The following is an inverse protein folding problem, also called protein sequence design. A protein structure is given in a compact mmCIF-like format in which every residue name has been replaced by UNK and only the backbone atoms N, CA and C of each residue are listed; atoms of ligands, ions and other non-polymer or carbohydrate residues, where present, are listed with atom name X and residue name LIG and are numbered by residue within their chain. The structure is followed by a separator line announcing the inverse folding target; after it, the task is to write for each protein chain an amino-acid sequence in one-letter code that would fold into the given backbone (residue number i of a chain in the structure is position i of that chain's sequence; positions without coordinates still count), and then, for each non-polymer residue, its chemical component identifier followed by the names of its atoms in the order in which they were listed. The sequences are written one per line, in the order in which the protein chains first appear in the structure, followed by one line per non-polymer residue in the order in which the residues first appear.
data_IF_626989896702
#
_entry.id   IF_626989896702
#
_cell.length_a   1.000
_cell.length_b   1.000
_cell.length_c   1.000
_cell.angle_alpha   90.00
_cell.angle_beta   90.00
_cell.angle_gamma   90.00
#
_symmetry.space_group_name_H-M   'P 1'
#
loop_
_entity.id
_entity.type
_entity.pdbx_description
1 polymer ?
#
# COMPACT_ATOMS: atom_id res chain seq x y z
N UNK A 1 10.27 7.36 -4.61
CA UNK A 1 9.35 7.47 -4.48
C UNK A 1 8.07 6.32 -4.45
N UNK A 2 7.27 7.03 -3.36
CA UNK A 2 6.05 6.14 -3.46
C UNK A 2 5.01 6.78 -4.05
N UNK A 3 4.07 5.99 -4.41
CA UNK A 3 2.84 6.50 -5.01
C UNK A 3 1.74 5.50 -5.12
N UNK A 4 0.23 6.00 -5.21
CA UNK A 4 -1.10 4.68 -5.03
C UNK A 4 -1.20 4.88 -6.61
N UNK A 5 -2.06 4.66 -7.23
CA UNK A 5 -2.97 4.28 -8.42
C UNK A 5 -4.03 3.33 -8.24
N UNK A 6 -5.33 3.96 -8.21
CA UNK A 6 -6.48 3.03 -8.12
C UNK A 6 -7.45 3.41 -9.10
N UNK A 7 -8.37 2.43 -9.58
CA UNK A 7 -8.80 2.78 -10.86
C UNK A 7 -10.21 2.03 -10.41
N UNK A 8 -11.44 2.79 -10.50
CA UNK A 8 -12.59 2.13 -10.19
C UNK A 8 -13.10 1.66 -11.61
N UNK A 9 -14.18 1.00 -11.20
CA UNK A 9 -15.15 0.25 -11.51
C UNK A 9 -15.90 0.80 -13.44
N UNK A 10 -15.97 2.27 -12.65
CA UNK A 10 -16.40 3.54 -13.64
C UNK A 10 -15.33 4.08 -14.44
N UNK A 11 -14.13 3.59 -14.29
CA UNK A 11 -12.87 4.10 -15.04
C UNK A 11 -11.92 5.18 -14.65
N UNK A 12 -12.55 5.73 -13.86
CA UNK A 12 -12.08 6.86 -12.81
C UNK A 12 -11.04 6.31 -11.79
N UNK A 13 -9.77 6.98 -12.11
CA UNK A 13 -8.65 6.83 -11.62
C UNK A 13 -8.05 7.70 -10.85
N UNK A 14 -7.52 7.51 -9.07
CA UNK A 14 -7.07 8.54 -8.50
C UNK A 14 -5.74 7.51 -7.71
N UNK A 15 -4.95 9.02 -7.77
CA UNK A 15 -3.52 8.69 -7.79
C UNK A 15 -3.25 9.68 -6.69
N UNK A 16 -2.57 9.02 -5.67
CA UNK A 16 -1.73 9.88 -4.68
C UNK A 16 -0.18 9.88 -4.48
N UNK A 17 0.03 11.23 -4.90
CA UNK A 17 2.03 11.16 -5.20
C UNK A 17 2.36 11.58 -3.99
N UNK A 18 3.05 10.59 -3.43
CA UNK A 18 3.78 11.15 -1.91
C UNK A 18 5.55 11.77 -1.82
N UNK A 19 5.54 11.84 -3.63
CA UNK A 19 6.86 12.51 -4.03
C UNK A 19 7.90 11.94 -3.52
N UNK A 20 9.27 12.60 -2.79
CA UNK A 20 9.69 12.24 -1.97
C UNK A 20 10.12 13.10 -0.28
N UNK A 21 8.42 13.10 -0.41
CA UNK A 21 8.05 13.16 1.12
C UNK A 21 8.49 11.96 1.60
N UNK A 22 9.00 11.63 3.31
CA UNK A 22 8.86 10.77 4.26
C UNK A 22 8.23 9.96 4.23
N UNK A 23 8.03 8.58 3.84
CA UNK A 23 6.72 7.64 4.02
C UNK A 23 6.49 6.75 5.32
N UNK A 24 5.53 6.85 6.36
CA UNK A 24 5.78 5.21 7.29
C UNK A 24 4.48 4.59 6.67
N UNK A 25 4.74 2.99 6.31
CA UNK A 25 4.15 2.17 5.91
C UNK A 25 4.02 1.44 7.91
N UNK A 26 2.61 0.89 7.19
CA UNK A 26 2.48 0.26 8.35
C UNK A 26 1.31 -1.27 8.12
N UNK A 27 1.21 -2.26 8.35
CA UNK A 27 0.69 -3.51 8.34
C UNK A 27 -0.22 -3.65 9.30
N UNK A 28 -1.39 -3.63 9.43
CA UNK A 28 -1.88 -4.34 10.52
C UNK A 28 -2.76 -5.56 9.94
N UNK A 29 -2.67 -7.02 10.94
CA UNK A 29 -3.47 -8.05 10.91
C UNK A 29 -4.27 -8.69 11.55
N UNK A 30 -5.50 -9.09 10.77
CA UNK A 30 -6.23 -10.05 11.98
C UNK A 30 -6.20 -11.79 11.27
N UNK A 31 -7.22 -12.03 11.77
CA UNK A 31 -7.49 -13.15 11.66
C UNK A 31 -7.85 -13.46 9.74
N UNK A 32 -8.90 -12.47 9.47
CA UNK A 32 -9.10 -12.91 7.96
C UNK A 32 -8.46 -11.22 7.20
N UNK A 33 -7.95 -10.44 7.84
CA UNK A 33 -7.65 -9.34 7.01
C UNK A 33 -6.33 -8.89 7.30
N UNK A 34 -5.92 -8.38 6.33
CA UNK A 34 -4.41 -7.10 6.07
C UNK A 34 -4.72 -5.96 5.51
N UNK A 35 -4.23 -5.01 6.48
CA UNK A 35 -4.66 -3.74 6.25
C UNK A 35 -3.04 -3.00 5.80
N UNK A 36 -3.01 -2.33 4.31
CA UNK A 36 -1.73 -2.07 4.32
C UNK A 36 -1.69 -0.63 4.43
N UNK A 37 -1.08 0.13 5.10
CA UNK A 37 -1.49 1.61 5.34
C UNK A 37 -0.31 2.46 5.13
N UNK A 38 -0.24 3.28 4.49
CA UNK A 38 1.01 4.37 3.97
C UNK A 38 0.67 5.51 4.19
N UNK A 39 1.51 6.41 4.70
CA UNK A 39 0.86 8.09 5.37
C UNK A 39 2.51 8.66 5.38
N UNK A 40 1.81 9.77 4.19
CA UNK A 40 3.05 11.24 4.39
C UNK A 40 2.51 12.72 5.18
N UNK A 41 3.21 13.23 5.46
CA UNK A 41 3.26 14.26 6.35
C UNK A 41 2.68 14.18 7.44
N UNK A 42 2.76 13.12 8.00
CA UNK A 42 2.63 12.87 9.40
C UNK A 42 3.24 14.00 10.22
N UNK A 43 3.60 14.57 10.25
CA UNK A 43 4.25 15.90 11.00
C UNK A 43 3.36 17.01 11.18
N UNK A 44 2.53 17.19 9.69
CA UNK A 44 1.72 18.07 9.92
C UNK A 44 0.50 18.24 10.88
N UNK A 45 -0.15 19.38 11.73
CA UNK A 45 -1.16 19.72 12.52
C UNK A 45 -2.49 19.50 11.82
N UNK A 46 -2.40 19.32 10.56
CA UNK A 46 -3.71 19.40 9.59
C UNK A 46 -4.44 18.18 9.04
N UNK A 47 -4.78 16.98 9.91
CA UNK A 47 -4.94 16.00 9.26
C UNK A 47 -5.88 15.49 8.24
N UNK A 48 -6.52 16.26 8.13
CA UNK A 48 -7.11 16.15 6.49
C UNK A 48 -6.21 16.73 5.03
N UNK A 49 -5.36 16.94 5.65
CA UNK A 49 -4.07 17.40 4.78
C UNK A 49 -2.63 16.41 4.28
N UNK A 50 -3.07 15.39 5.28
CA UNK A 50 -2.45 14.09 4.93
C UNK A 50 -2.45 13.28 4.13
N UNK A 51 -1.28 13.00 2.75
CA UNK A 51 -1.69 12.03 2.20
C UNK A 51 -1.49 10.49 2.64
N UNK A 52 -2.61 10.12 2.14
CA UNK A 52 -2.63 8.55 2.97
C UNK A 52 -2.79 7.79 1.98
N UNK A 53 -2.84 6.07 1.87
CA UNK A 53 -3.31 5.34 1.35
C UNK A 53 -3.43 3.94 1.99
N UNK A 54 -4.66 3.20 1.81
CA UNK A 54 -4.97 2.53 2.72
C UNK A 54 -5.63 1.08 1.66
N UNK A 55 -5.49 0.09 2.21
CA UNK A 55 -5.72 -1.58 1.32
C UNK A 55 -6.18 -2.55 2.14
N UNK A 56 -7.13 -2.96 2.41
CA UNK A 56 -7.96 -3.57 2.91
C UNK A 56 -7.72 -4.83 2.10
N UNK A 57 -7.21 -5.94 2.53
CA UNK A 57 -7.29 -7.59 1.63
C UNK A 57 -7.66 -8.85 2.47
N UNK A 58 -8.32 -9.97 1.67
CA UNK A 58 -8.26 -10.89 2.50
C UNK A 58 -6.88 -11.58 2.85
N UNK A 59 -6.80 -11.73 4.32
CA UNK A 59 -5.50 -12.51 4.74
C UNK A 59 -4.35 -13.86 3.54
N UNK A 60 -5.23 -14.33 2.84
CA UNK A 60 -5.22 -15.77 2.45
C UNK A 60 -4.20 -15.29 1.18
N UNK A 61 -5.02 -14.21 0.54
CA UNK A 61 -4.54 -13.45 -1.09
C UNK A 61 -3.23 -12.90 -0.01
N UNK A 62 -3.17 -12.05 0.47
CA UNK A 62 -1.58 -11.49 0.34
C UNK A 62 -1.14 -12.61 1.23
N UNK A 63 -0.60 -13.73 1.56
CA UNK A 63 -0.24 -14.66 1.55
C UNK A 63 0.53 -15.45 1.05
N UNK A 64 -0.69 -15.73 -0.15
CA UNK A 64 -0.03 -15.89 -1.83
C UNK A 64 0.55 -15.34 -2.66
N UNK A 65 0.03 -14.00 -2.37
CA UNK A 65 1.19 -12.87 -2.92
C UNK A 65 2.51 -12.47 -2.91
N UNK A 66 2.81 -12.99 -1.31
CA UNK A 66 3.85 -13.18 -0.73
C UNK A 66 4.86 -13.96 -1.22
N UNK A 67 4.35 -15.33 -0.82
CA UNK A 67 4.67 -16.05 -1.45
C UNK A 67 5.27 -16.69 -3.00
N UNK A 68 4.40 -15.76 -3.73
CA UNK A 68 4.87 -15.89 -5.19
C UNK A 68 5.58 -14.85 -5.57
N UNK A 69 5.71 -13.66 -5.02
CA UNK A 69 6.64 -12.60 -5.13
C UNK A 69 8.14 -13.15 -4.94
N UNK A 70 8.33 -13.67 -3.53
CA UNK A 70 9.49 -14.37 -3.03
C UNK A 70 10.22 -15.75 -4.10
N UNK A 71 8.99 -16.42 -4.72
CA UNK A 71 9.81 -17.13 -5.80
C UNK A 71 9.96 -16.63 -6.92
N UNK A 72 9.33 -15.14 -7.39
CA UNK A 72 9.69 -14.91 -8.53
C UNK A 72 11.32 -14.01 -8.42
N UNK A 73 11.00 -13.68 -7.17
CA UNK A 73 12.29 -12.74 -6.92
C UNK A 73 14.33 -14.08 -6.67
N UNK A 74 13.79 -15.02 -6.44
CA UNK A 74 14.42 -16.21 -6.12
C UNK A 74 14.88 -16.91 -7.78
N UNK A 75 14.00 -16.55 -8.72
CA UNK A 75 13.87 -16.79 -10.00
C UNK A 75 14.86 -16.08 -10.46
N UNK A 76 14.51 -14.72 -10.40
CA UNK A 76 15.29 -13.86 -11.18
C UNK A 76 16.84 -13.25 -10.53
N UNK A 77 17.08 -13.91 -9.75
CA UNK A 77 18.44 -13.95 -8.87
C UNK A 77 19.32 -14.71 -9.55
N UNK A 78 19.14 -15.79 -10.49
CA UNK A 78 20.09 -16.73 -11.20
C UNK A 78 20.83 -15.61 -12.22
#
# INVERSE_FOLDING_TARGET
MAHAIIRGRNGRRHEVDFQDSPVRVEIYASEETIEIFVEADFETHAEERRRFAIINIPRHLFSEATAAAARRAATKNR
#
